data_IF_905462098216
#
_entry.id   IF_905462098216
#
_cell.length_a   1.000
_cell.length_b   1.000
_cell.length_c   1.000
_cell.angle_alpha   90.00
_cell.angle_beta   90.00
_cell.angle_gamma   90.00
#
_symmetry.space_group_name_H-M   'P 1'
#
loop_
_entity.id
_entity.type
_entity.pdbx_description
1 polymer ?
#
# COMPACT_ATOMS: atom_id res chain seq x y z
N UNK A 1 -44.78 -11.43 -9.80
CA UNK A 1 -45.14 -12.48 -10.19
C UNK A 1 -46.65 -12.35 -10.91
N UNK A 2 -46.90 -12.72 -12.28
CA UNK A 2 -48.43 -12.51 -13.32
C UNK A 2 -48.50 -13.63 -13.89
N UNK A 3 -49.53 -13.90 -13.70
CA UNK A 3 -50.23 -14.88 -14.08
C UNK A 3 -51.18 -14.81 -15.00
N UNK A 4 -51.28 -15.49 -16.66
CA UNK A 4 -52.35 -14.63 -17.16
C UNK A 4 -52.99 -16.10 -17.28
N UNK A 5 -54.54 -15.81 -16.97
CA UNK A 5 -55.17 -16.80 -17.30
C UNK A 5 -56.34 -16.50 -18.69
N UNK A 6 -56.21 -17.62 -19.63
CA UNK A 6 -56.71 -17.31 -21.08
C UNK A 6 -58.02 -18.50 -21.35
N UNK A 7 -58.68 -18.43 -22.36
CA UNK A 7 -59.73 -18.98 -23.15
C UNK A 7 -58.70 -20.39 -24.10
N UNK A 8 -58.03 -19.07 -24.71
CA UNK A 8 -57.13 -19.82 -25.90
C UNK A 8 -55.67 -20.19 -25.49
N UNK A 9 -55.37 -21.57 -25.51
CA UNK A 9 -54.31 -22.06 -24.69
C UNK A 9 -53.51 -22.62 -26.38
N UNK A 10 -53.15 -22.02 -27.12
CA UNK A 10 -52.52 -22.05 -28.52
C UNK A 10 -51.40 -21.82 -28.03
N UNK A 11 -50.11 -22.56 -28.26
CA UNK A 11 -48.61 -23.04 -28.22
C UNK A 11 -47.93 -21.53 -28.55
N UNK A 12 -48.69 -20.48 -29.64
CA UNK A 12 -48.09 -19.81 -30.18
C UNK A 12 -48.41 -18.48 -28.84
N UNK A 13 -49.71 -18.52 -28.34
CA UNK A 13 -50.01 -17.60 -27.25
C UNK A 13 -49.63 -17.86 -25.84
N UNK A 14 -49.35 -19.08 -25.94
CA UNK A 14 -48.56 -19.45 -24.77
C UNK A 14 -47.07 -19.20 -24.24
N UNK A 15 -46.41 -19.27 -25.88
CA UNK A 15 -44.84 -18.78 -26.13
C UNK A 15 -44.88 -17.27 -25.77
N UNK A 16 -45.86 -16.36 -26.61
CA UNK A 16 -45.71 -15.25 -26.44
C UNK A 16 -46.02 -14.30 -24.96
N UNK A 17 -46.98 -15.17 -24.26
CA UNK A 17 -46.96 -15.23 -22.31
C UNK A 17 -45.56 -14.60 -22.38
N UNK A 18 -44.99 -15.99 -21.88
CA UNK A 18 -43.61 -16.15 -21.62
C UNK A 18 -42.63 -15.48 -21.61
N UNK A 19 -42.14 -14.90 -23.28
CA UNK A 19 -41.66 -13.96 -23.44
C UNK A 19 -41.92 -12.38 -22.90
N UNK A 20 -43.08 -12.34 -22.95
CA UNK A 20 -43.48 -11.00 -21.97
C UNK A 20 -43.60 -10.90 -20.49
N UNK A 21 -42.62 -12.00 -19.92
CA UNK A 21 -42.44 -11.85 -18.22
C UNK A 21 -43.80 -12.85 -17.65
N UNK A 22 -44.65 -13.08 -18.15
CA UNK A 22 -45.59 -14.13 -17.59
C UNK A 22 -45.07 -15.28 -16.68
N UNK A 23 -45.32 -15.54 -15.55
CA UNK A 23 -44.56 -16.69 -14.48
C UNK A 23 -45.18 -17.67 -15.06
N UNK A 24 -46.83 -17.67 -15.08
CA UNK A 24 -47.55 -19.13 -15.52
C UNK A 24 -48.95 -18.45 -16.27
N UNK A 25 -49.45 -19.95 -16.94
CA UNK A 25 -50.39 -19.59 -17.77
C UNK A 25 -51.47 -20.61 -17.53
N UNK A 26 -52.76 -20.26 -16.87
CA UNK A 26 -53.91 -20.92 -16.34
C UNK A 26 -55.03 -20.68 -17.68
N UNK A 27 -55.15 -22.42 -18.52
CA UNK A 27 -55.97 -22.25 -19.21
C UNK A 27 -57.68 -22.68 -18.46
N UNK A 28 -58.78 -21.76 -19.58
CA UNK A 28 -60.01 -21.93 -18.67
C UNK A 28 -60.49 -23.89 -19.09
N UNK A 29 -61.21 -24.41 -18.57
CA UNK A 29 -62.10 -23.87 -17.55
C UNK A 29 -61.28 -24.00 -16.25
N UNK A 30 -61.22 -23.04 -15.13
CA UNK A 30 -60.08 -22.93 -14.43
C UNK A 30 -60.81 -24.30 -12.96
N UNK A 31 -59.81 -24.41 -12.26
CA UNK A 31 -59.88 -25.74 -11.38
C UNK A 31 -59.03 -24.95 -10.13
N UNK A 32 -59.97 -24.31 -9.41
CA UNK A 32 -59.58 -23.61 -7.95
C UNK A 32 -58.60 -24.58 -7.23
N UNK A 33 -58.29 -25.34 -7.20
CA UNK A 33 -57.62 -25.74 -6.33
C UNK A 33 -55.92 -25.77 -6.98
N UNK A 34 -56.02 -26.23 -8.63
CA UNK A 34 -54.88 -26.23 -9.20
C UNK A 34 -53.95 -25.00 -9.46
N UNK A 35 -55.20 -23.97 -9.27
CA UNK A 35 -54.61 -22.23 -9.50
C UNK A 35 -53.98 -22.15 -8.05
N UNK A 36 -54.74 -21.97 -7.07
CA UNK A 36 -54.61 -22.22 -5.82
C UNK A 36 -52.55 -22.89 -5.07
N UNK A 37 -52.71 -24.39 -6.01
CA UNK A 37 -51.32 -24.25 -5.79
C UNK A 37 -50.39 -23.96 -6.45
N UNK A 38 -50.21 -23.66 -7.90
CA UNK A 38 -49.42 -22.54 -8.84
C UNK A 38 -49.50 -21.36 -8.43
N UNK A 39 -49.93 -20.56 -7.99
CA UNK A 39 -50.36 -19.53 -7.17
C UNK A 39 -48.91 -19.19 -5.57
N UNK A 40 -49.35 -20.49 -4.69
CA UNK A 40 -48.89 -21.20 -3.75
C UNK A 40 -47.55 -21.30 -4.30
N UNK A 41 -46.77 -22.18 -5.02
CA UNK A 41 -45.62 -22.56 -5.60
C UNK A 41 -44.59 -21.44 -5.97
N UNK A 42 -45.63 -20.63 -7.02
CA UNK A 42 -44.39 -19.09 -7.46
C UNK A 42 -44.16 -18.37 -6.29
N UNK A 43 -45.51 -17.72 -5.34
CA UNK A 43 -44.96 -16.95 -4.21
C UNK A 43 -44.13 -17.85 -3.65
N UNK A 44 -43.82 -18.73 -2.95
CA UNK A 44 -42.95 -19.31 -2.77
C UNK A 44 -41.68 -18.94 -2.86
N UNK A 45 -41.26 -19.57 -4.29
CA UNK A 45 -40.28 -19.31 -5.22
C UNK A 45 -39.85 -17.64 -5.10
N UNK A 46 -40.43 -17.27 -5.34
CA UNK A 46 -40.23 -15.49 -5.23
C UNK A 46 -39.56 -14.78 -4.22
N UNK A 47 -40.41 -15.51 -3.20
CA UNK A 47 -40.03 -14.90 -1.88
C UNK A 47 -38.42 -15.77 -1.32
N UNK A 48 -38.51 -16.86 -1.65
CA UNK A 48 -37.09 -17.37 -1.49
C UNK A 48 -36.22 -16.91 -2.68
N UNK A 49 -36.32 -16.55 -3.44
CA UNK A 49 -35.38 -15.98 -4.22
C UNK A 49 -35.02 -14.25 -3.76
N UNK A 50 -35.86 -13.95 -3.58
CA UNK A 50 -35.90 -12.45 -2.70
C UNK A 50 -35.30 -12.02 -1.88
N UNK A 51 -35.48 -13.51 -0.46
CA UNK A 51 -34.56 -13.38 0.43
C UNK A 51 -32.70 -14.15 0.55
N UNK A 52 -32.84 -14.99 -0.64
CA UNK A 52 -31.62 -15.51 -1.28
C UNK A 52 -30.58 -14.08 -1.97
N UNK A 53 -31.31 -13.46 -2.74
CA UNK A 53 -31.01 -11.81 -3.31
C UNK A 53 -30.41 -11.11 -2.42
N UNK A 54 -31.30 -11.16 -1.05
CA UNK A 54 -30.89 -9.92 0.50
C UNK A 54 -29.95 -10.60 1.13
N UNK A 55 -29.77 -11.80 1.06
CA UNK A 55 -28.64 -12.16 2.04
C UNK A 55 -27.58 -12.48 1.38
N UNK A 56 -27.12 -12.86 0.47
CA UNK A 56 -26.03 -12.66 -0.95
C UNK A 56 -25.50 -11.14 -0.88
N UNK A 57 -26.46 -10.13 -0.92
CA UNK A 57 -26.12 -8.53 -1.16
C UNK A 57 -25.72 -8.21 0.34
N UNK A 58 -26.33 -9.02 1.35
CA UNK A 58 -25.40 -8.99 2.66
C UNK A 58 -24.14 -8.81 3.22
N UNK A 59 -23.90 -10.60 2.10
CA UNK A 59 -22.56 -10.94 2.80
C UNK A 59 -21.60 -10.71 1.97
N UNK A 60 -22.14 -10.24 1.17
CA UNK A 60 -21.08 -9.28 0.21
C UNK A 60 -20.33 -8.31 0.67
N UNK A 61 -21.33 -6.99 1.56
CA UNK A 61 -21.22 -6.66 2.43
C UNK A 61 -19.93 -6.56 3.37
N UNK A 62 -20.61 -7.41 4.05
CA UNK A 62 -19.50 -8.10 5.15
C UNK A 62 -18.51 -8.35 4.66
N UNK A 63 -18.06 -9.33 3.69
CA UNK A 63 -16.90 -9.84 3.04
C UNK A 63 -15.49 -8.19 2.84
N UNK A 64 -16.52 -7.51 2.36
CA UNK A 64 -15.94 -6.44 1.88
C UNK A 64 -15.14 -5.68 3.23
N UNK A 65 -15.77 -5.36 3.70
CA UNK A 65 -15.29 -4.97 5.56
C UNK A 65 -14.45 -5.83 5.59
N UNK A 66 -14.88 -6.87 5.98
CA UNK A 66 -13.76 -8.04 6.70
C UNK A 66 -12.31 -7.74 6.10
N UNK A 67 -12.62 -7.88 4.58
CA UNK A 67 -11.27 -7.42 4.05
C UNK A 67 -10.15 -6.34 3.93
N UNK A 68 -11.37 -5.39 4.38
CA UNK A 68 -10.59 -4.23 4.39
C UNK A 68 -10.13 -3.91 5.81
N UNK A 69 -10.89 -4.26 7.13
CA UNK A 69 -10.06 -4.69 8.41
C UNK A 69 -8.66 -5.77 8.17
N UNK A 70 -8.77 -6.56 7.48
CA UNK A 70 -7.51 -7.72 7.57
C UNK A 70 -6.36 -6.89 6.63
N UNK A 71 -6.91 -5.88 5.84
CA UNK A 71 -5.62 -4.95 5.02
C UNK A 71 -5.50 -3.89 6.13
N UNK A 72 -6.06 -3.47 6.64
CA UNK A 72 -5.85 -2.21 7.72
C UNK A 72 -4.83 -2.84 8.49
N UNK A 73 -5.45 -3.94 9.32
CA UNK A 73 -4.59 -4.57 10.56
C UNK A 73 -3.27 -5.41 9.99
N UNK A 74 -2.88 -5.76 8.72
CA UNK A 74 -1.56 -5.74 8.17
C UNK A 74 -0.93 -5.23 7.94
N UNK A 75 -1.15 -3.91 7.66
CA UNK A 75 -0.70 -2.58 7.50
C UNK A 75 0.30 -2.28 8.82
N UNK A 76 -0.54 -2.44 9.63
CA UNK A 76 -0.37 -2.00 11.35
C UNK A 76 0.96 -2.56 11.51
N UNK A 77 0.78 -3.99 11.40
CA UNK A 77 1.60 -4.83 11.99
C UNK A 77 2.56 -4.78 11.16
N UNK A 78 2.81 -4.33 9.73
CA UNK A 78 4.36 -3.79 9.28
C UNK A 78 4.73 -2.59 10.29
N UNK A 79 3.78 -1.58 9.99
CA UNK A 79 4.41 -0.37 10.52
C UNK A 79 4.90 -0.71 12.44
N UNK A 80 4.39 -1.59 12.73
CA UNK A 80 4.46 -1.92 14.04
C UNK A 80 5.54 -2.39 14.52
N UNK A 81 6.30 -3.46 13.48
CA UNK A 81 7.33 -4.57 13.25
C UNK A 81 8.76 -3.30 12.90
N UNK A 82 8.35 -2.54 11.82
CA UNK A 82 9.26 -2.12 11.34
C UNK A 82 9.60 -0.71 12.58
N UNK A 83 9.11 0.04 13.10
CA UNK A 83 9.07 0.85 14.74
C UNK A 83 9.57 -0.02 15.51
N UNK A 84 9.56 -0.94 15.66
CA UNK A 84 10.31 -1.97 16.89
C UNK A 84 11.48 -1.99 16.32
N UNK A 85 12.21 -2.34 15.28
CA UNK A 85 13.57 -2.15 14.60
C UNK A 85 14.08 -1.03 14.46
N UNK A 86 13.41 -0.05 14.61
CA UNK A 86 13.65 1.34 14.72
C UNK A 86 14.52 1.79 15.72
N UNK A 87 13.58 1.39 16.89
CA UNK A 87 13.64 1.55 18.37
C UNK A 87 15.07 1.07 19.27
N UNK A 88 15.35 -0.12 18.06
CA UNK A 88 16.86 -0.52 18.30
C UNK A 88 17.94 0.32 18.15
N UNK A 89 17.92 1.41 17.56
CA UNK A 89 18.28 2.47 16.55
C UNK A 89 18.41 3.93 17.46
N UNK A 90 17.63 3.78 18.23
CA UNK A 90 17.31 4.76 18.88
C UNK A 90 16.34 6.18 18.00
N UNK A 91 15.61 5.62 16.68
CA UNK A 91 14.80 6.15 16.09
C UNK A 91 13.70 6.52 16.39
N UNK A 92 13.14 7.30 16.17
CA UNK A 92 11.42 7.54 16.38
C UNK A 92 10.96 6.85 15.67
N UNK A 93 9.62 6.53 16.54
CA UNK A 93 8.55 5.54 15.77
C UNK A 93 7.44 6.19 14.27
N UNK A 94 7.90 7.83 13.99
CA UNK A 94 7.28 8.67 13.81
C UNK A 94 8.16 8.77 12.43
N UNK A 95 9.58 7.97 12.30
CA UNK A 95 10.70 8.20 11.46
C UNK A 95 9.84 7.18 10.00
N UNK A 96 8.95 6.31 10.24
CA UNK A 96 8.89 4.96 9.54
C UNK A 96 7.89 5.61 9.04
N UNK A 97 6.68 6.13 9.37
CA UNK A 97 5.41 6.65 8.66
C UNK A 97 6.29 8.16 8.06
N UNK A 98 7.12 9.34 8.05
CA UNK A 98 7.11 10.35 7.67
C UNK A 98 7.79 9.63 6.20
N UNK A 99 8.38 8.63 6.09
CA UNK A 99 9.65 7.63 4.71
C UNK A 99 8.25 7.75 4.15
N UNK A 100 7.26 6.72 4.36
CA UNK A 100 5.83 6.28 4.01
C UNK A 100 5.67 7.91 2.80
N UNK A 101 5.23 8.55 3.89
CA UNK A 101 4.21 9.67 3.55
C UNK A 101 5.23 10.69 2.78
N UNK A 102 6.15 10.67 2.87
CA UNK A 102 7.61 11.38 1.66
C UNK A 102 7.22 10.76 0.47
N UNK A 103 7.42 9.85 0.48
CA UNK A 103 7.41 8.63 -0.83
C UNK A 103 5.86 8.43 -1.96
N UNK A 104 5.15 8.41 -0.53
CA UNK A 104 3.37 8.52 -1.18
C UNK A 104 3.63 10.03 -1.86
N UNK A 105 4.01 10.85 -1.51
CA UNK A 105 3.70 12.41 -1.75
C UNK A 105 4.25 12.27 -3.23
N UNK A 106 5.98 12.09 -3.26
CA UNK A 106 6.47 12.46 -4.12
C UNK A 106 5.81 11.93 -5.30
N UNK A 107 5.78 10.13 -5.07
CA UNK A 107 5.63 9.56 -6.28
C UNK A 107 4.02 10.07 -7.26
N UNK A 108 3.15 10.22 -6.44
CA UNK A 108 1.59 10.71 -6.64
C UNK A 108 2.02 12.38 -7.31
N UNK A 109 2.62 13.34 -6.93
CA UNK A 109 2.36 14.67 -7.03
C UNK A 109 3.41 15.74 -7.88
N UNK A 110 5.00 14.25 -8.51
CA UNK A 110 5.77 14.66 -8.90
C UNK A 110 5.55 14.02 -10.22
N UNK A 111 6.42 14.04 -11.04
CA UNK A 111 6.51 13.49 -12.38
C UNK A 111 7.31 12.21 -11.78
N UNK A 112 7.84 11.89 -10.93
CA UNK A 112 8.32 10.92 -10.57
C UNK A 112 8.01 9.43 -10.72
N UNK A 113 6.34 9.86 -10.43
CA UNK A 113 5.48 8.95 -10.40
C UNK A 113 4.83 8.11 -11.33
N UNK A 114 5.38 8.88 -12.85
CA UNK A 114 4.39 9.18 -13.95
C UNK A 114 4.45 7.88 -14.89
N UNK A 115 5.67 6.78 -14.42
CA UNK A 115 6.14 5.35 -15.32
C UNK A 115 5.50 4.51 -14.35
N UNK A 116 5.14 5.10 -12.89
CA UNK A 116 4.04 3.91 -12.06
C UNK A 116 3.01 3.70 -12.78
N UNK A 117 2.63 2.27 -12.39
CA UNK A 117 0.80 2.08 -12.22
C UNK A 117 0.35 2.96 -11.01
N UNK A 118 -0.68 3.67 -11.26
CA UNK A 118 -1.33 4.30 -9.86
C UNK A 118 -1.31 3.22 -8.62
N UNK A 119 -2.04 1.94 -8.99
CA UNK A 119 -2.30 1.01 -8.10
C UNK A 119 -0.84 0.25 -7.54
N UNK A 120 0.39 0.74 -7.83
CA UNK A 120 1.47 0.60 -7.37
C UNK A 120 2.15 1.51 -6.63
N UNK A 121 1.57 2.40 -6.62
CA UNK A 121 2.33 3.62 -5.77
C UNK A 121 1.95 3.57 -4.25
N UNK A 122 0.71 2.66 -3.69
CA UNK A 122 0.39 2.29 -2.69
C UNK A 122 1.57 1.47 -2.14
N UNK A 123 1.65 0.67 -2.60
CA UNK A 123 2.41 -0.37 -2.85
C UNK A 123 3.97 0.09 -2.67
N UNK A 124 4.87 0.82 -3.14
CA UNK A 124 5.78 1.46 -3.00
C UNK A 124 6.20 2.18 -1.50
N UNK A 125 5.01 2.80 -1.55
CA UNK A 125 4.98 3.13 -0.11
C UNK A 125 4.79 2.60 1.18
N UNK A 126 4.02 1.90 0.74
CA UNK A 126 4.20 0.60 2.01
C UNK A 126 5.70 -0.28 2.08
N UNK A 127 6.27 -0.13 1.14
CA UNK A 127 7.03 -1.02 1.10
C UNK A 127 8.45 -0.51 1.55
N UNK A 128 8.35 1.23 1.25
CA UNK A 128 9.42 1.92 1.72
C UNK A 128 9.42 2.25 3.53
N UNK A 129 8.59 1.58 4.48
CA UNK A 129 7.96 1.47 5.87
C UNK A 129 9.74 0.08 6.33
N UNK A 130 9.71 -0.48 5.14
CA UNK A 130 10.54 -1.65 5.39
C UNK A 130 12.06 -1.63 4.60
N UNK A 131 12.26 -0.45 4.53
CA UNK A 131 13.78 -0.18 3.98
C UNK A 131 14.98 -0.55 5.52
N UNK A 132 14.59 -0.31 5.97
CA UNK A 132 15.99 -0.50 7.51
C UNK A 132 15.60 -2.43 7.97
N UNK A 133 14.27 -2.81 7.60
CA UNK A 133 14.24 -4.38 8.17
C UNK A 133 15.21 -4.93 8.55
N UNK A 134 16.78 -4.88 8.13
CA UNK A 134 17.74 -5.86 7.90
C UNK A 134 18.50 -5.46 9.29
N UNK A 135 18.58 -3.89 9.89
CA UNK A 135 19.26 -3.63 10.82
C UNK A 135 19.07 -4.66 12.59
N UNK A 136 17.69 -4.89 12.22
CA UNK A 136 17.85 -6.94 12.99
C UNK A 136 19.01 -7.36 12.84
N UNK A 137 19.87 -7.61 12.39
CA UNK A 137 20.63 -8.53 11.92
C UNK A 137 21.96 -7.91 12.34
N UNK A 138 21.92 -6.09 12.69
CA UNK A 138 22.96 -5.76 13.41
C UNK A 138 23.57 -5.70 14.75
N UNK A 139 24.73 -5.99 14.89
CA UNK A 139 24.95 -6.24 16.94
C UNK A 139 24.86 -5.01 17.75
N UNK A 140 23.76 -4.77 18.74
CA UNK A 140 23.67 -3.78 19.58
C UNK A 140 25.13 -2.85 19.60
N UNK A 141 26.25 -3.35 20.02
CA UNK A 141 27.19 -2.80 20.58
C UNK A 141 27.63 -1.78 18.92
N UNK A 142 27.54 -2.42 17.99
CA UNK A 142 27.65 -1.42 16.50
C UNK A 142 27.07 -0.31 16.11
N UNK A 143 25.56 -1.12 16.18
CA UNK A 143 24.03 -0.01 16.15
C UNK A 143 24.26 1.05 16.81
N UNK A 144 24.31 0.80 18.22
CA UNK A 144 24.47 2.05 19.02
C UNK A 144 25.49 2.25 19.87
N UNK A 145 26.82 2.40 18.64
CA UNK A 145 28.22 2.54 19.31
C UNK A 145 28.46 4.19 19.58
N UNK A 146 28.41 4.66 20.81
CA UNK A 146 28.65 6.08 21.15
C UNK A 146 30.04 6.37 20.23
N UNK A 147 30.13 7.28 19.39
CA UNK A 147 31.23 7.81 18.08
C UNK A 147 31.01 7.33 17.36
N UNK A 148 32.34 7.52 16.72
CA UNK A 148 32.52 7.06 14.68
C UNK A 148 32.60 5.36 14.94
N UNK A 149 32.38 4.96 13.73
CA UNK A 149 32.53 3.78 13.72
C UNK A 149 34.17 3.45 12.54
N UNK A 150 34.51 2.04 13.16
CA UNK A 150 35.68 1.61 12.38
C UNK A 150 35.58 0.97 10.99
N UNK A 151 36.03 1.07 10.01
CA UNK A 151 35.95 0.53 8.52
C UNK A 151 35.33 -0.41 8.28
N UNK A 152 35.80 -1.85 9.37
CA UNK A 152 35.07 -3.01 9.75
C UNK A 152 33.57 -2.89 10.46
N UNK A 153 33.19 -2.21 11.50
CA UNK A 153 32.21 -2.12 11.81
C UNK A 153 30.96 -0.97 10.61
N UNK A 154 32.12 -0.28 9.83
CA UNK A 154 30.81 0.01 9.02
C UNK A 154 30.20 -0.82 8.02
N UNK A 155 31.16 -1.85 7.60
CA UNK A 155 30.56 -2.88 6.50
C UNK A 155 29.64 -3.58 7.21
N UNK A 156 29.73 -4.14 8.80
CA UNK A 156 29.00 -4.61 9.77
C UNK A 156 27.42 -3.99 9.35
N UNK A 157 26.90 -2.75 9.51
CA UNK A 157 26.31 -1.39 9.21
C UNK A 157 25.73 -2.25 7.70
N UNK A 158 26.36 -1.24 7.05
CA UNK A 158 25.94 -1.68 5.05
C UNK A 158 25.43 -3.43 4.90
N UNK A 159 26.10 -4.09 5.59
CA UNK A 159 25.17 -5.67 5.33
C UNK A 159 23.74 -5.21 5.99
N UNK A 160 23.14 -4.35 6.32
CA UNK A 160 21.49 -4.45 6.52
C UNK A 160 21.04 -4.56 5.52
N UNK A 161 21.37 -4.01 4.35
CA UNK A 161 20.52 -3.56 3.60
C UNK A 161 20.51 -5.41 2.67
N UNK A 162 21.75 -6.03 2.24
CA UNK A 162 21.61 -7.35 1.90
C UNK A 162 20.67 -8.08 2.67
N UNK A 163 20.58 -8.26 4.26
CA UNK A 163 20.25 -9.07 5.47
C UNK A 163 18.70 -8.62 5.19
N UNK A 164 17.93 -7.53 4.76
CA UNK A 164 16.60 -7.27 4.80
C UNK A 164 15.90 -7.42 3.42
N UNK A 165 16.88 -7.44 2.50
CA UNK A 165 16.33 -8.36 1.16
C UNK A 165 16.58 -9.88 1.57
N UNK A 166 17.13 -10.52 2.24
CA UNK A 166 17.60 -11.80 2.71
C UNK A 166 15.88 -12.25 3.50
N UNK A 167 16.20 -11.31 4.24
CA UNK A 167 15.10 -11.48 5.41
C UNK A 167 13.61 -10.97 4.38
N UNK A 168 13.38 -10.27 3.58
CA UNK A 168 11.92 -9.89 3.08
C UNK A 168 11.34 -11.60 2.31
N UNK A 169 12.85 -11.83 1.31
CA UNK A 169 12.64 -12.91 0.74
C UNK A 169 12.72 -14.54 1.19
N UNK A 170 12.94 -15.01 2.54
CA UNK A 170 12.42 -15.76 3.20
C UNK A 170 11.07 -15.87 3.78
N UNK A 171 10.32 -15.23 3.46
CA UNK A 171 9.04 -15.18 4.01
C UNK A 171 8.20 -15.44 2.49
N UNK A 172 7.94 -16.84 2.46
CA UNK A 172 7.21 -17.16 1.22
C UNK A 172 5.50 -16.51 1.62
N UNK A 173 4.85 -16.25 2.30
CA UNK A 173 3.58 -15.75 2.33
C UNK A 173 4.02 -14.02 2.06
N UNK A 174 5.03 -13.34 1.88
CA UNK A 174 5.56 -11.85 1.67
C UNK A 174 5.61 -11.89 0.09
N UNK A 175 6.40 -13.21 -0.40
CA UNK A 175 6.72 -13.36 -1.71
C UNK A 175 5.47 -12.99 -2.95
N UNK A 176 4.25 -13.44 -2.45
CA UNK A 176 2.79 -12.89 -3.22
C UNK A 176 2.57 -11.84 -2.94
N UNK A 177 2.54 -11.31 -2.19
CA UNK A 177 2.35 -9.78 -1.79
C UNK A 177 2.70 -8.56 -2.63
N UNK A 178 1.53 -7.64 -2.90
CA UNK A 178 2.26 -6.54 -3.98
C UNK A 178 3.42 -6.21 -4.03
N UNK A 179 3.68 -5.51 -2.86
CA UNK A 179 4.71 -4.84 -2.05
C UNK A 179 6.07 -5.82 -2.74
N UNK A 180 6.10 -6.74 -2.74
CA UNK A 180 7.02 -7.78 -2.16
C UNK A 180 8.50 -7.18 -2.61
N UNK A 181 8.21 -7.39 -4.58
CA UNK A 181 9.45 -6.42 -5.03
C UNK A 181 10.34 -5.48 -4.97
N UNK A 182 9.06 -4.11 -4.62
CA UNK A 182 9.55 -3.08 -4.19
C UNK A 182 10.18 -2.88 -2.82
N UNK A 183 9.60 -3.81 -1.65
CA UNK A 183 10.43 -4.25 -0.34
C UNK A 183 11.93 -4.67 -0.72
N UNK A 184 11.96 -5.75 -1.43
CA UNK A 184 13.09 -6.42 -1.57
C UNK A 184 14.25 -5.30 -2.07
N UNK A 185 14.14 -4.72 -3.03
CA UNK A 185 14.44 -3.87 -3.68
C UNK A 185 15.08 -2.38 -3.22
N UNK A 186 13.92 -1.57 -2.44
CA UNK A 186 14.29 -0.58 -1.59
C UNK A 186 15.37 -1.17 -0.44
N UNK A 187 14.80 -2.10 0.35
CA UNK A 187 15.74 -2.41 1.48
C UNK A 187 16.91 -3.13 0.73
N UNK A 188 17.08 -3.45 0.02
CA UNK A 188 18.78 -3.80 -0.39
C UNK A 188 19.60 -2.29 -1.18
N UNK A 189 18.40 -1.13 -1.72
CA UNK A 189 19.25 -0.01 -2.87
C UNK A 189 18.99 1.22 -2.34
N UNK A 190 18.58 1.25 -1.42
CA UNK A 190 18.04 2.87 -0.65
C UNK A 190 19.63 3.38 -0.14
N UNK A 191 20.31 2.76 0.00
CA UNK A 191 21.69 3.63 0.09
C UNK A 191 22.66 3.33 -0.91
N UNK A 192 22.39 3.04 -2.62
CA UNK A 192 22.49 3.12 -3.63
C UNK A 192 23.04 4.91 -3.59
N UNK A 193 23.68 5.57 -4.55
CA UNK A 193 23.89 6.71 -4.76
C UNK A 193 24.19 7.25 -6.35
N UNK A 194 23.39 7.76 -7.53
CA UNK A 194 23.07 8.57 -8.61
C UNK A 194 24.97 8.38 -8.77
N UNK A 195 26.18 8.35 -8.50
CA UNK A 195 27.25 8.36 -8.71
C UNK A 195 27.88 7.43 -8.75
N UNK A 196 27.72 5.86 -7.93
CA UNK A 196 28.08 5.37 -7.97
C UNK A 196 28.75 4.48 -6.79
N UNK A 197 28.73 5.75 -6.19
CA UNK A 197 29.50 5.59 -4.31
C UNK A 197 28.15 4.96 -3.51
N UNK A 198 27.48 4.36 -3.84
CA UNK A 198 26.38 3.73 -3.11
C UNK A 198 26.73 2.60 -2.68
N UNK A 199 26.17 1.53 -1.62
CA UNK A 199 26.14 0.43 -1.66
C UNK A 199 25.20 -0.29 -1.44
N UNK A 200 24.45 -1.74 -1.42
CA UNK A 200 25.57 -2.98 -1.40
C UNK A 200 26.83 -3.15 -2.91
N UNK A 201 25.68 -2.82 -4.08
CA UNK A 201 25.95 -3.65 -5.25
C UNK A 201 26.78 -2.12 -6.23
N UNK A 202 27.06 -0.76 -5.61
CA UNK A 202 27.57 0.02 -6.35
C UNK A 202 26.89 0.26 -7.46
N UNK A 203 25.79 0.56 -7.78
CA UNK A 203 24.40 0.73 -8.77
C UNK A 203 24.63 2.42 -8.73
N UNK A 204 24.55 2.82 -10.46
CA UNK A 204 24.64 4.20 -11.00
C UNK A 204 23.57 4.24 -11.73
N UNK A 205 23.65 5.64 -11.77
CA UNK A 205 22.23 6.35 -12.43
C UNK A 205 21.21 5.19 -12.69
N UNK A 206 20.52 5.43 -13.32
CA UNK A 206 19.07 4.79 -13.91
C UNK A 206 19.29 3.28 -13.29
N UNK A 207 20.16 2.40 -13.36
CA UNK A 207 20.48 1.43 -12.71
C UNK A 207 19.78 1.54 -11.69
N UNK A 208 19.23 2.74 -10.74
CA UNK A 208 18.80 2.45 -9.30
C UNK A 208 17.29 2.75 -9.57
N UNK A 209 16.51 1.97 -9.31
CA UNK A 209 15.20 2.15 -9.55
C UNK A 209 14.81 3.39 -8.87
N UNK A 210 13.69 3.89 -9.57
CA UNK A 210 13.19 5.43 -8.78
C UNK A 210 12.42 5.62 -7.60
N UNK A 211 12.17 4.35 -7.38
CA UNK A 211 11.59 3.79 -5.98
C UNK A 211 12.55 4.13 -4.68
N UNK A 212 13.72 3.46 -4.80
CA UNK A 212 14.63 3.36 -4.38
C UNK A 212 15.59 4.80 -4.40
N UNK A 213 15.65 5.40 -5.38
CA UNK A 213 15.95 6.48 -5.03
C UNK A 213 15.17 7.91 -4.21
N UNK A 214 14.10 7.47 -4.63
CA UNK A 214 12.88 8.34 -3.43
C UNK A 214 12.84 7.90 -1.86
N UNK A 215 13.34 6.29 -1.53
CA UNK A 215 13.23 6.42 -0.42
C UNK A 215 15.03 6.62 0.10
N UNK A 216 15.62 6.84 -0.56
CA UNK A 216 16.81 7.16 -0.21
C UNK A 216 17.14 8.64 -0.04
N UNK A 217 16.02 9.84 -0.93
CA UNK A 217 16.07 11.07 -0.28
C UNK A 217 15.40 11.42 0.60
N UNK A 218 14.39 10.35 0.79
CA UNK A 218 13.48 10.55 2.11
C UNK A 218 14.12 10.21 3.13
N UNK A 219 15.10 9.22 3.37
CA UNK A 219 15.88 8.62 4.67
C UNK A 219 16.54 9.89 4.49
N UNK A 220 17.30 10.22 4.07
CA UNK A 220 18.28 11.80 3.93
C UNK A 220 17.47 12.94 4.41
N UNK A 221 16.42 13.69 4.09
CA UNK A 221 15.94 14.59 4.74
C UNK A 221 14.95 14.14 5.91
N UNK A 222 14.30 13.10 6.21
CA UNK A 222 13.97 12.72 7.16
C UNK A 222 15.69 12.84 8.91
N UNK A 223 16.21 12.29 8.21
CA UNK A 223 17.28 12.14 9.31
C UNK A 223 17.74 13.43 9.71
N UNK A 224 18.02 14.40 8.74
CA UNK A 224 18.56 15.74 8.74
C UNK A 224 17.46 16.73 9.60
N UNK A 225 16.45 17.07 9.05
CA UNK A 225 15.32 17.59 9.33
C UNK A 225 15.03 17.11 11.23
N UNK A 226 14.77 16.15 11.60
CA UNK A 226 14.43 15.76 12.97
C UNK A 226 15.20 15.61 13.89
N UNK A 227 15.05 15.77 15.18
CA UNK A 227 15.55 15.82 16.16
C UNK A 227 15.88 14.67 16.47
N UNK A 228 17.11 14.16 16.86
CA UNK A 228 18.05 12.90 17.13
C UNK A 228 18.21 12.93 18.45
N UNK A 229 18.50 12.01 19.63
CA UNK A 229 18.86 11.64 20.44
C UNK A 229 20.18 12.68 20.99
N UNK A 230 21.18 12.47 19.64
CA UNK A 230 22.42 13.31 20.30
C UNK A 230 22.51 14.78 19.04
N UNK A 231 21.69 15.03 18.61
CA UNK A 231 21.51 15.97 17.40
C UNK A 231 20.49 16.99 17.58
N UNK A 232 20.25 18.31 17.49
CA UNK A 232 19.09 19.31 17.65
C UNK A 232 19.47 18.70 15.44
N UNK A 233 17.64 19.21 15.51
CA UNK A 233 17.43 19.64 14.05
C UNK A 233 18.10 20.32 13.21
N UNK A 234 18.71 19.86 12.17
CA UNK A 234 19.45 20.99 11.41
C UNK A 234 18.14 21.82 11.15
N UNK A 235 18.58 23.12 10.82
CA UNK A 235 17.37 24.39 10.16
C UNK A 235 17.21 23.99 8.60
N UNK A 236 15.68 24.28 8.26
CA UNK A 236 15.60 23.68 6.95
C UNK A 236 16.39 24.33 5.89
N UNK A 237 16.80 25.58 5.75
CA UNK A 237 17.47 25.77 4.48
C UNK A 237 18.67 25.21 4.85
N UNK A 238 19.60 25.22 5.65
CA UNK A 238 20.47 24.20 5.95
C UNK A 238 20.65 23.00 5.35
N UNK A 239 19.33 22.24 5.27
CA UNK A 239 19.30 21.06 4.78
C UNK A 239 19.18 20.72 3.45
N UNK A 240 18.58 21.70 3.23
CA UNK A 240 17.87 21.81 1.64
C UNK A 240 19.42 22.15 0.60
N UNK A 241 20.37 23.33 1.08
CA UNK A 241 21.66 22.96 1.25
C UNK A 241 22.42 22.20 1.00
N UNK A 242 22.52 21.38 2.09
CA UNK A 242 22.94 19.96 1.74
C UNK A 242 23.20 18.70 1.23
N UNK A 243 21.35 18.51 0.75
CA UNK A 243 20.66 17.77 -0.12
C UNK A 243 21.21 18.27 -1.50
N UNK A 244 21.01 19.72 -1.83
CA UNK A 244 21.36 20.34 -3.40
C UNK A 244 23.19 20.29 -3.34
N UNK A 245 24.11 20.33 -2.20
CA UNK A 245 25.43 20.44 -2.46
C UNK A 245 26.16 18.66 -2.23
N UNK A 246 24.88 17.75 -2.13
CA UNK A 246 25.37 16.50 -2.50
C UNK A 246 26.44 15.97 -0.92
N UNK A 247 26.46 16.73 0.12
CA UNK A 247 27.03 16.24 1.10
C UNK A 247 26.21 15.32 1.63
N UNK A 248 25.44 14.87 1.77
CA UNK A 248 25.06 13.49 1.93
C UNK A 248 24.53 12.67 0.89
N UNK A 249 25.18 12.39 0.45
CA UNK A 249 24.79 11.77 -1.55
C UNK A 249 24.41 12.29 -2.13
N UNK A 250 25.05 12.08 -3.45
CA UNK A 250 24.49 12.52 -4.62
C UNK A 250 23.18 11.90 -5.30
N UNK A 251 22.68 12.36 -5.58
CA UNK A 251 21.01 12.11 -6.11
C UNK A 251 20.71 12.80 -7.61
N UNK A 252 19.70 12.05 -8.26
CA UNK A 252 19.55 12.79 -9.68
C UNK A 252 19.09 14.01 -9.81
N UNK A 253 19.86 14.57 -10.91
CA UNK A 253 18.76 15.71 -11.22
C UNK A 253 16.87 16.05 -10.96
N UNK A 254 16.78 15.53 -11.69
CA UNK A 254 15.12 14.96 -11.54
C UNK A 254 14.77 14.37 -10.52
N UNK A 255 15.09 13.71 -9.90
CA UNK A 255 14.69 13.76 -8.43
C UNK A 255 14.95 14.90 -7.43
N UNK A 256 15.86 15.52 -7.71
CA UNK A 256 16.16 17.17 -7.19
C UNK A 256 15.03 17.94 -7.13
N UNK A 257 14.72 18.16 -8.67
CA UNK A 257 14.16 18.96 -8.95
C UNK A 257 12.71 18.65 -8.54
N UNK A 258 12.26 17.23 -8.71
CA UNK A 258 10.89 17.15 -8.04
C UNK A 258 10.82 17.24 -6.52
N UNK A 259 11.36 16.95 -5.94
CA UNK A 259 11.78 17.27 -4.42
C UNK A 259 11.74 18.73 -4.06
N UNK A 260 12.46 19.67 -4.80
CA UNK A 260 12.14 21.31 -4.58
C UNK A 260 10.90 21.21 -4.55
N UNK A 261 10.60 21.10 -5.95
CA UNK A 261 9.12 21.45 -6.31
C UNK A 261 8.68 21.04 -4.89
N UNK A 262 8.35 20.37 -4.13
CA UNK A 262 6.85 19.73 -3.49
C UNK A 262 7.42 20.02 -1.90
N UNK A 263 8.76 20.43 -1.61
CA UNK A 263 9.56 20.34 -0.50
C UNK A 263 8.41 21.32 0.64
N UNK A 264 7.99 22.28 0.31
CA UNK A 264 7.03 23.14 0.93
C UNK A 264 5.92 22.32 1.44
N UNK A 265 5.14 21.69 0.51
CA UNK A 265 4.07 20.50 1.00
C UNK A 265 4.59 19.44 2.05
N UNK A 266 6.01 19.34 1.76
CA UNK A 266 6.51 17.66 2.37
C UNK A 266 6.84 18.38 3.80
N UNK A 267 7.35 20.03 4.03
CA UNK A 267 7.40 20.49 5.30
C UNK A 267 6.06 20.76 6.64
N UNK A 268 4.89 20.84 5.65
CA UNK A 268 3.95 20.85 6.02
C UNK A 268 3.40 19.47 7.23
N UNK A 269 4.26 18.25 6.72
CA UNK A 269 4.11 17.12 7.30
C UNK A 269 4.88 16.69 8.58
N UNK A 270 5.80 17.80 8.86
CA UNK A 270 6.57 17.79 9.89
C UNK A 270 5.90 18.80 11.56
N UNK A 271 5.30 19.93 10.73
CA UNK A 271 4.26 21.09 11.39
C UNK A 271 3.69 20.47 11.52
N UNK A 272 2.22 19.63 11.28
CA UNK A 272 1.03 19.08 11.32
C UNK A 272 1.23 18.22 12.69
N UNK A 273 2.05 17.62 13.02
CA UNK A 273 1.91 16.44 13.86
C UNK A 273 0.89 15.37 13.94
N UNK A 274 0.00 15.57 12.77
CA UNK A 274 -1.13 14.59 12.98
C UNK A 274 -1.13 13.77 11.59
N UNK A 275 -1.41 12.64 11.52
CA UNK A 275 -1.63 11.87 10.36
C UNK A 275 -2.84 12.13 9.56
N UNK A 276 -2.93 12.93 8.82
CA UNK A 276 -4.31 13.16 8.24
C UNK A 276 -4.54 12.33 6.58
N UNK A 277 -2.88 12.69 6.13
CA UNK A 277 -2.61 11.82 4.59
C UNK A 277 -3.07 10.53 4.45
N UNK A 278 -2.32 9.41 5.37
CA UNK A 278 -2.87 8.00 5.46
C UNK A 278 -3.82 8.07 5.46
N UNK A 279 -5.40 8.88 6.39
CA UNK A 279 -6.68 8.27 6.21
C UNK A 279 -7.21 8.50 4.95
N UNK A 280 -6.79 9.46 3.94
CA UNK A 280 -7.24 10.35 2.66
C UNK A 280 -6.66 8.90 1.27
N UNK A 281 -5.55 8.20 1.48
CA UNK A 281 -5.10 7.36 0.42
C UNK A 281 -5.49 5.94 0.73
N UNK A 282 -5.97 5.70 1.91
CA UNK A 282 -6.87 4.39 2.09
C UNK A 282 -7.96 4.17 1.35
N UNK A 283 -8.77 5.05 1.16
CA UNK A 283 -10.46 4.96 0.35
C UNK A 283 -10.39 5.36 -0.86
#
# INVERSE_FOLDING_TARGET
PVFLITAEASDETMRRAYDMGVMDVISKPVVPYIVLKRVQSVIELYQARKRLSSTVASQQTELLEQAQKIIRLNQGMIEALSTAIEFRSEESGSHVRRIHDITYHLLTRTELGRDIPPADVPQIALASILHDVGKIAVPDAILNKPGRLTPEEYEVIKAHTVQGEKLLSSIPQFQTHPSYRYACDIARHHHERWDGRGYPDGLSGEEISVWAQVVSLADVYDALSCKRVYKNPIPREQVLEMIRGGACGVFSPRLLDCFFSAEEELARLYESGQPEMIRRSMF
#
